data_IF_410969174166
#
_entry.id   IF_410969174166
#
_cell.length_a   1.000
_cell.length_b   1.000
_cell.length_c   1.000
_cell.angle_alpha   90.00
_cell.angle_beta   90.00
_cell.angle_gamma   90.00
#
_symmetry.space_group_name_H-M   'P 1'
#
loop_
_entity.id
_entity.type
_entity.pdbx_description
1 polymer ?
#
# COMPACT_ATOMS: atom_id res chain seq x y z
N UNK A 1 -8.75 -18.88 24.17
CA UNK A 1 -7.76 -18.93 22.70
C UNK A 1 -8.37 -19.07 21.76
N UNK A 2 -8.31 -17.97 20.91
CA UNK A 2 -9.09 -18.71 19.55
C UNK A 2 -8.24 -19.99 18.10
N UNK A 3 -8.80 -21.25 18.51
CA UNK A 3 -9.25 -21.55 17.70
C UNK A 3 -8.44 -21.95 16.37
N UNK A 4 -7.58 -21.23 15.67
CA UNK A 4 -6.65 -21.55 14.61
C UNK A 4 -5.36 -22.57 14.05
N UNK A 5 -4.94 -22.58 15.54
CA UNK A 5 -4.03 -23.82 15.26
C UNK A 5 -4.75 -25.41 15.13
N UNK A 6 -5.39 -25.48 16.03
CA UNK A 6 -5.70 -26.81 15.27
C UNK A 6 -6.18 -27.28 14.05
N UNK A 7 -6.74 -26.13 12.85
CA UNK A 7 -7.35 -26.41 12.07
C UNK A 7 -6.30 -25.91 10.94
N UNK A 8 -4.59 -25.53 11.16
CA UNK A 8 -4.14 -25.55 10.07
C UNK A 8 -3.34 -26.75 9.65
N UNK A 9 -3.54 -26.99 8.29
CA UNK A 9 -3.35 -27.88 7.38
C UNK A 9 -1.68 -28.64 7.16
N UNK A 10 -0.94 -27.42 7.51
CA UNK A 10 0.88 -27.41 6.98
C UNK A 10 1.06 -28.06 8.72
N UNK A 11 -0.16 -28.23 9.15
CA UNK A 11 0.59 -29.32 10.67
C UNK A 11 0.72 -30.44 10.36
N UNK A 12 0.92 -31.17 11.50
CA UNK A 12 1.39 -32.65 11.38
C UNK A 12 0.00 -33.30 11.96
N UNK A 13 -0.64 -34.27 11.70
CA UNK A 13 -1.53 -34.87 12.37
C UNK A 13 -1.43 -35.19 13.80
N UNK A 14 -0.39 -35.18 14.40
CA UNK A 14 -0.21 -35.78 15.73
C UNK A 14 -0.39 -34.33 16.56
N UNK A 15 0.44 -33.24 15.43
CA UNK A 15 0.95 -31.70 16.35
C UNK A 15 -0.63 -31.33 16.48
N UNK A 16 -1.37 -31.32 15.47
CA UNK A 16 -2.92 -30.99 15.97
C UNK A 16 -3.80 -32.09 16.77
N UNK A 17 -3.98 -32.83 17.01
CA UNK A 17 -4.15 -33.55 18.38
C UNK A 17 -3.68 -32.97 19.17
N UNK A 18 -2.80 -32.49 19.46
CA UNK A 18 -2.13 -32.76 20.74
C UNK A 18 -2.95 -31.06 21.06
N UNK A 19 -2.93 -29.92 20.24
CA UNK A 19 -3.31 -28.86 19.58
C UNK A 19 -5.00 -28.82 20.41
N UNK A 20 -5.51 -29.80 19.95
CA UNK A 20 -7.05 -30.44 20.25
C UNK A 20 -7.47 -30.67 21.68
N UNK A 21 -6.24 -31.06 22.48
CA UNK A 21 -6.34 -31.39 23.75
C UNK A 21 -5.89 -30.76 25.13
N UNK A 22 -5.05 -29.68 24.23
CA UNK A 22 -4.71 -28.85 25.94
C UNK A 22 -6.34 -28.15 26.29
N UNK A 23 -5.80 -27.63 27.68
CA UNK A 23 -6.31 -26.81 28.85
C UNK A 23 -7.09 -25.97 28.03
N UNK A 24 -8.04 -25.90 28.53
CA UNK A 24 -8.64 -24.42 28.30
C UNK A 24 -8.43 -23.21 29.25
N UNK A 25 -8.00 -23.15 29.99
CA UNK A 25 -7.19 -22.14 30.65
C UNK A 25 -5.91 -22.01 30.29
N UNK A 26 -5.76 -20.76 30.68
CA UNK A 26 -4.40 -20.57 29.90
C UNK A 26 -3.35 -20.77 31.37
N UNK A 27 -3.83 -20.77 33.00
CA UNK A 27 -2.66 -21.48 33.99
C UNK A 27 -2.64 -22.61 33.65
N UNK A 28 -3.59 -23.46 33.47
CA UNK A 28 -3.17 -24.97 33.12
C UNK A 28 -2.63 -25.54 32.35
N UNK A 29 -2.82 -24.59 30.96
CA UNK A 29 -1.82 -24.64 29.93
C UNK A 29 -0.54 -24.61 29.85
N UNK A 30 0.03 -23.26 30.46
CA UNK A 30 1.13 -23.32 31.10
C UNK A 30 1.77 -23.60 31.82
N UNK A 31 1.01 -24.30 32.74
CA UNK A 31 1.86 -25.40 33.83
C UNK A 31 2.13 -26.55 33.05
N UNK A 32 1.20 -27.02 31.70
CA UNK A 32 1.28 -28.51 31.59
C UNK A 32 2.89 -28.24 30.67
N UNK A 33 2.90 -27.33 29.73
CA UNK A 33 3.98 -26.58 28.91
C UNK A 33 5.37 -26.43 29.82
N UNK A 34 5.15 -25.88 30.86
CA UNK A 34 6.67 -25.40 31.52
C UNK A 34 7.19 -27.19 32.19
N UNK A 35 6.21 -28.22 32.05
CA UNK A 35 6.38 -29.33 32.44
C UNK A 35 6.66 -30.08 31.34
N UNK A 36 6.18 -30.51 30.44
CA UNK A 36 6.78 -31.10 29.20
C UNK A 36 8.20 -30.05 28.36
N UNK A 37 8.30 -28.95 29.20
CA UNK A 37 9.61 -28.47 28.52
C UNK A 37 10.86 -28.73 30.18
N UNK A 38 10.23 -29.26 30.88
CA UNK A 38 10.99 -30.29 32.24
C UNK A 38 11.27 -28.55 32.62
N UNK A 39 10.84 -27.46 32.66
CA UNK A 39 11.33 -26.30 33.44
C UNK A 39 10.57 -26.48 34.80
N UNK A 40 11.94 -26.30 35.60
CA UNK A 40 11.73 -26.78 37.71
C UNK A 40 11.10 -25.22 38.20
N UNK A 41 10.28 -25.45 38.99
CA UNK A 41 9.82 -24.59 39.86
C UNK A 41 10.72 -23.04 40.26
N UNK A 42 12.31 -23.60 40.54
CA UNK A 42 12.78 -22.42 40.57
C UNK A 42 13.48 -21.66 39.44
N UNK A 43 13.68 -21.84 38.60
CA UNK A 43 13.74 -21.72 37.12
C UNK A 43 12.32 -20.87 36.27
N UNK A 44 11.09 -21.18 36.92
CA UNK A 44 9.62 -20.59 36.56
C UNK A 44 9.71 -19.28 36.02
N UNK A 45 10.29 -18.18 37.18
CA UNK A 45 10.18 -16.58 36.99
C UNK A 45 11.20 -16.33 36.04
N UNK A 46 12.42 -16.73 35.81
CA UNK A 46 13.45 -16.72 34.98
C UNK A 46 12.86 -16.88 33.34
N UNK A 47 12.47 -18.30 33.16
CA UNK A 47 11.89 -18.54 31.95
C UNK A 47 11.05 -17.86 31.22
N UNK A 48 10.05 -17.52 32.08
CA UNK A 48 8.83 -16.70 31.47
C UNK A 48 8.89 -15.56 31.83
N UNK A 49 10.27 -14.61 32.30
CA UNK A 49 10.79 -13.43 32.50
C UNK A 49 11.57 -13.45 30.89
N UNK A 50 12.03 -14.57 30.28
CA UNK A 50 12.52 -14.73 29.18
C UNK A 50 11.77 -14.60 27.45
N UNK A 51 10.35 -15.24 28.23
CA UNK A 51 9.59 -14.97 26.79
C UNK A 51 8.84 -13.72 26.41
N UNK A 52 8.43 -13.02 28.30
CA UNK A 52 7.70 -11.78 28.02
C UNK A 52 9.05 -10.66 26.94
N UNK A 53 10.04 -11.01 27.55
CA UNK A 53 11.09 -10.02 26.99
C UNK A 53 11.32 -10.34 25.53
N UNK A 54 10.87 -11.17 25.12
CA UNK A 54 11.38 -11.63 24.06
C UNK A 54 11.46 -11.09 22.52
N UNK A 55 10.00 -10.12 22.52
CA UNK A 55 9.70 -9.48 21.42
C UNK A 55 9.35 -7.94 22.20
N UNK A 56 10.64 -7.21 21.66
CA UNK A 56 10.30 -5.98 23.20
C UNK A 56 9.01 -5.11 22.39
N UNK A 57 8.13 -4.48 23.49
CA UNK A 57 6.67 -3.95 23.41
C UNK A 57 5.78 -4.76 23.65
N UNK A 58 5.79 -5.70 22.92
CA UNK A 58 4.38 -6.58 22.98
C UNK A 58 4.06 -7.07 24.08
N UNK A 59 4.80 -7.63 24.84
CA UNK A 59 4.20 -7.52 26.91
C UNK A 59 3.65 -6.71 26.72
N UNK A 60 4.10 -5.66 26.71
CA UNK A 60 3.87 -4.24 27.17
C UNK A 60 2.14 -3.82 26.16
N UNK A 61 2.37 -4.12 25.01
CA UNK A 61 0.78 -4.28 24.23
C UNK A 61 -0.28 -4.93 24.81
N UNK A 62 -0.01 -6.20 25.30
CA UNK A 62 -0.85 -7.23 25.10
C UNK A 62 -1.19 -6.53 26.98
N UNK A 63 -0.71 -6.04 27.47
CA UNK A 63 -1.18 -5.68 28.75
C UNK A 63 -1.94 -4.15 29.03
N UNK A 64 -1.63 -3.45 27.77
CA UNK A 64 -2.12 -1.97 27.76
C UNK A 64 -3.65 -2.47 26.65
N UNK A 65 -3.68 -3.58 26.51
CA UNK A 65 -4.80 -4.28 25.60
C UNK A 65 -5.95 -4.77 26.73
N UNK A 66 -5.27 -5.63 27.92
CA UNK A 66 -5.99 -6.45 28.73
C UNK A 66 -6.75 -5.05 29.87
N UNK A 67 -5.26 -4.19 30.48
CA UNK A 67 -6.34 -2.94 30.50
C UNK A 67 -7.22 -2.44 30.52
N UNK A 68 -7.61 -2.54 29.21
CA UNK A 68 -8.77 -2.08 28.50
C UNK A 68 -9.74 -3.27 28.26
N UNK A 69 -9.79 -3.84 28.67
CA UNK A 69 -11.21 -5.35 28.89
C UNK A 69 -10.97 -5.72 27.25
N UNK A 70 -10.38 -5.70 26.32
CA UNK A 70 -10.11 -5.60 25.05
C UNK A 70 -9.10 -6.85 24.57
N UNK A 71 -9.34 -8.41 24.29
CA UNK A 71 -8.37 -9.08 23.95
C UNK A 71 -7.64 -10.25 25.28
N UNK A 72 -6.95 -10.73 24.67
CA UNK A 72 -5.67 -11.60 25.83
C UNK A 72 -5.47 -10.62 26.49
N UNK A 73 -5.03 -11.73 27.70
CA UNK A 73 -3.95 -11.05 28.89
C UNK A 73 -2.60 -11.34 28.69
N UNK A 74 -2.07 -11.68 29.37
CA UNK A 74 -0.36 -11.75 29.57
C UNK A 74 -0.07 -13.29 30.02
N UNK A 75 -1.00 -13.87 30.71
CA UNK A 75 -0.86 -15.48 30.83
C UNK A 75 -1.33 -15.92 29.69
N UNK A 76 -2.58 -15.69 29.54
CA UNK A 76 -2.81 -16.37 27.72
C UNK A 76 -2.04 -16.51 26.62
N UNK A 77 -0.85 -15.17 26.06
CA UNK A 77 -0.22 -14.82 25.93
C UNK A 77 1.45 -15.11 25.94
N UNK A 78 1.70 -15.60 27.58
CA UNK A 78 2.86 -16.84 28.42
C UNK A 78 1.78 -18.37 27.93
N UNK A 79 1.01 -18.38 27.95
CA UNK A 79 0.40 -20.42 28.05
C UNK A 79 0.28 -20.62 26.64
N UNK A 80 0.04 -19.73 25.56
CA UNK A 80 0.39 -19.57 24.17
C UNK A 80 2.00 -19.98 23.63
N UNK A 81 2.96 -18.92 24.04
CA UNK A 81 4.11 -19.41 23.47
C UNK A 81 4.59 -20.43 24.43
N UNK A 82 4.69 -20.75 25.41
CA UNK A 82 4.93 -21.74 25.82
C UNK A 82 4.49 -22.96 25.35
N UNK A 83 3.36 -23.46 25.48
CA UNK A 83 2.63 -24.78 24.27
C UNK A 83 3.50 -24.45 22.61
N UNK A 84 3.86 -23.64 22.57
CA UNK A 84 4.16 -23.72 20.82
C UNK A 84 5.46 -24.45 21.28
N UNK A 85 6.17 -23.66 21.76
CA UNK A 85 7.33 -23.83 22.52
C UNK A 85 7.82 -25.57 22.75
N UNK A 86 7.12 -26.32 23.45
CA UNK A 86 6.59 -27.45 24.13
C UNK A 86 6.43 -28.16 22.92
N UNK A 87 5.84 -28.10 22.37
CA UNK A 87 5.20 -28.70 20.77
C UNK A 87 6.13 -29.04 19.76
N UNK A 88 6.73 -27.50 19.64
CA UNK A 88 7.53 -27.96 18.59
C UNK A 88 9.03 -28.52 18.82
N UNK A 89 9.65 -28.02 20.32
CA UNK A 89 10.53 -29.42 20.71
C UNK A 89 10.39 -30.66 20.70
N UNK A 90 9.00 -30.94 21.31
CA UNK A 90 8.93 -32.59 21.49
C UNK A 90 8.95 -33.25 20.41
N UNK A 91 8.38 -32.78 18.81
CA UNK A 91 8.34 -33.13 17.73
C UNK A 91 9.84 -32.87 16.93
N UNK A 92 10.91 -31.75 17.40
CA UNK A 92 12.82 -32.57 16.45
C UNK A 92 13.40 -33.60 17.70
N UNK A 93 12.68 -33.96 18.91
CA UNK A 93 13.33 -34.66 19.74
C UNK A 93 13.56 -36.48 19.17
N UNK A 94 12.53 -36.37 18.08
CA UNK A 94 12.00 -37.80 17.03
C UNK A 94 13.91 -38.28 16.27
N UNK A 95 14.93 -38.06 16.58
CA UNK A 95 15.94 -38.40 15.65
C UNK A 95 17.07 -38.79 16.98
N UNK A 96 17.14 -38.97 18.20
CA UNK A 96 18.35 -39.47 18.94
C UNK A 96 17.54 -40.58 20.14
N UNK A 97 18.48 -41.12 20.18
CA UNK A 97 17.91 -42.11 21.64
C UNK A 97 18.14 -41.65 23.01
N UNK A 98 17.61 -41.31 23.96
CA UNK A 98 17.40 -40.61 25.53
C UNK A 98 18.52 -41.64 26.02
N UNK A 99 19.66 -41.01 26.40
CA UNK A 99 20.81 -41.19 27.60
C UNK A 99 20.09 -40.38 28.35
N UNK A 100 19.58 -41.30 29.75
CA UNK A 100 19.72 -40.22 30.67
C UNK A 100 20.48 -38.99 31.59
N UNK A 101 19.97 -37.72 29.89
CA UNK A 101 20.96 -36.85 30.61
C UNK A 101 20.35 -36.28 32.39
N UNK A 102 21.36 -37.11 33.18
CA UNK A 102 21.22 -36.08 34.71
C UNK A 102 21.08 -34.69 34.83
N UNK A 103 20.64 -34.55 35.92
CA UNK A 103 19.85 -32.74 35.52
C UNK A 103 21.03 -31.79 35.68
N UNK A 104 22.25 -32.09 34.82
CA UNK A 104 23.43 -30.88 35.03
C UNK A 104 22.47 -29.74 34.37
N UNK A 105 22.55 -28.55 34.72
CA UNK A 105 22.33 -27.42 33.92
C UNK A 105 22.67 -27.31 32.69
N UNK A 106 22.06 -27.30 31.57
CA UNK A 106 22.70 -26.95 30.35
C UNK A 106 23.86 -25.74 30.59
N UNK A 107 25.01 -26.84 30.29
CA UNK A 107 26.55 -25.51 30.56
C UNK A 107 26.72 -24.39 29.02
N UNK A 108 26.47 -23.70 29.27
CA UNK A 108 26.63 -22.98 28.14
C UNK A 108 27.83 -23.02 27.59
N UNK A 109 28.67 -23.43 26.53
CA UNK A 109 29.98 -23.56 26.10
C UNK A 109 30.73 -22.39 25.81
N UNK A 110 31.67 -22.79 26.63
CA UNK A 110 32.67 -21.23 26.20
C UNK A 110 32.54 -21.55 24.91
N UNK A 111 33.73 -20.00 24.58
CA UNK A 111 33.77 -19.33 23.26
C UNK A 111 35.00 -20.05 22.57
N UNK A 112 35.68 -21.10 23.61
CA UNK A 112 36.79 -22.30 22.77
C UNK A 112 36.55 -23.33 22.63
N UNK A 113 35.42 -23.57 23.67
CA UNK A 113 34.58 -25.10 23.29
C UNK A 113 33.11 -25.05 21.73
N UNK A 114 32.88 -23.73 21.51
CA UNK A 114 32.39 -23.83 20.42
C UNK A 114 33.41 -23.47 19.43
N UNK A 115 34.83 -22.67 19.29
CA UNK A 115 35.58 -22.94 18.36
C UNK A 115 36.23 -24.14 18.45
N UNK A 116 36.39 -25.16 19.21
CA UNK A 116 36.82 -26.89 18.60
C UNK A 116 35.63 -27.42 18.40
N UNK A 117 34.34 -26.98 18.39
CA UNK A 117 33.22 -27.61 17.86
C UNK A 117 33.17 -26.87 16.45
N UNK A 118 33.29 -26.24 15.96
CA UNK A 118 33.42 -25.97 14.60
C UNK A 118 34.64 -26.31 14.21
N UNK A 119 36.02 -26.21 14.44
CA UNK A 119 36.97 -26.82 13.92
C UNK A 119 36.55 -28.64 13.64
N UNK A 120 35.49 -29.24 14.33
CA UNK A 120 35.50 -30.51 14.34
C UNK A 120 34.51 -30.36 13.15
N UNK A 121 33.57 -29.63 13.12
CA UNK A 121 32.05 -29.74 12.21
C UNK A 121 32.89 -29.19 10.54
N UNK A 122 34.00 -28.39 10.65
CA UNK A 122 34.16 -28.32 9.06
C UNK A 122 35.60 -29.37 8.46
N UNK A 123 35.91 -29.56 10.01
CA UNK A 123 36.78 -31.37 9.64
C UNK A 123 38.54 -30.53 9.54
N UNK A 124 38.54 -29.73 10.17
CA UNK A 124 40.02 -29.02 10.24
C UNK A 124 40.86 -30.22 11.42
N UNK A 125 41.84 -30.54 10.69
CA UNK A 125 42.76 -31.22 11.48
C UNK A 125 43.71 -30.53 11.97
N UNK A 126 44.20 -30.75 13.06
CA UNK A 126 45.24 -30.08 13.60
C UNK A 126 45.42 -28.64 13.89
N UNK A 127 44.52 -28.17 14.47
CA UNK A 127 44.05 -26.83 14.31
C UNK A 127 44.42 -26.53 15.97
N UNK A 128 45.82 -25.35 15.88
CA UNK A 128 46.88 -25.31 17.16
C UNK A 128 46.39 -24.37 18.19
N UNK A 129 46.40 -24.81 19.37
CA UNK A 129 45.82 -24.00 20.35
C UNK A 129 45.87 -22.61 20.51
N UNK A 130 47.05 -21.80 19.66
CA UNK A 130 46.82 -20.34 19.32
C UNK A 130 45.72 -20.24 18.31
N UNK A 131 45.29 -20.66 17.49
CA UNK A 131 44.09 -20.46 16.47
C UNK A 131 42.69 -20.63 17.13
N UNK A 132 42.88 -22.04 17.68
CA UNK A 132 41.67 -21.87 19.06
C UNK A 132 41.56 -20.85 19.77
N UNK A 133 42.25 -19.98 20.40
CA UNK A 133 42.42 -19.17 21.22
C UNK A 133 42.14 -17.63 20.18
N UNK A 134 42.32 -17.74 19.19
CA UNK A 134 41.59 -16.25 18.08
C UNK A 134 40.51 -16.67 17.86
N UNK A 135 40.01 -17.64 17.23
CA UNK A 135 38.68 -18.17 17.08
C UNK A 135 38.03 -17.85 18.61
N UNK A 136 38.38 -18.08 19.51
CA UNK A 136 37.25 -17.81 20.36
C UNK A 136 37.44 -15.89 21.06
N UNK A 137 38.38 -15.24 20.71
CA UNK A 137 37.94 -14.57 20.88
C UNK A 137 37.06 -13.47 20.05
N UNK A 138 36.80 -14.09 18.63
CA UNK A 138 36.30 -13.34 17.76
C UNK A 138 34.83 -13.86 18.44
N UNK A 139 34.85 -15.30 18.62
CA UNK A 139 33.17 -15.95 19.13
C UNK A 139 32.60 -15.00 20.64
N UNK A 140 33.87 -14.65 21.31
CA UNK A 140 33.42 -13.87 22.60
C UNK A 140 32.83 -12.77 22.23
N UNK A 141 33.29 -11.59 20.82
CA UNK A 141 32.73 -10.53 20.43
C UNK A 141 31.46 -9.87 19.93
N UNK A 142 31.27 -11.59 19.52
CA UNK A 142 29.99 -11.33 18.84
C UNK A 142 28.70 -12.54 19.91
N UNK A 143 28.64 -12.02 20.66
CA UNK A 143 27.41 -12.91 21.89
C UNK A 143 26.21 -13.18 21.08
N UNK A 144 25.70 -13.99 21.64
CA UNK A 144 24.43 -14.90 20.60
C UNK A 144 23.34 -14.19 20.58
N UNK A 145 23.11 -13.01 21.38
CA UNK A 145 21.90 -11.95 21.86
C UNK A 145 23.01 -11.34 20.45
N UNK A 146 23.80 -10.86 20.41
CA UNK A 146 24.06 -9.97 18.96
C UNK A 146 23.76 -10.25 17.57
N UNK A 147 24.12 -11.99 17.33
CA UNK A 147 23.88 -12.43 16.37
C UNK A 147 22.48 -11.85 15.38
N UNK A 148 21.28 -12.05 15.75
CA UNK A 148 20.25 -11.55 15.29
C UNK A 148 20.45 -10.24 14.39
N UNK A 149 20.78 -9.38 15.41
CA UNK A 149 20.91 -8.25 14.95
C UNK A 149 21.84 -7.95 13.80
N UNK A 150 22.94 -8.88 13.88
CA UNK A 150 24.32 -8.38 13.06
C UNK A 150 23.72 -9.42 12.12
N UNK A 151 22.93 -10.47 11.59
CA UNK A 151 22.71 -10.90 10.29
C UNK A 151 21.31 -10.09 9.71
N UNK A 152 20.08 -9.20 10.68
CA UNK A 152 19.38 -8.29 10.06
C UNK A 152 20.17 -7.17 9.22
N UNK A 153 21.60 -6.64 10.15
CA UNK A 153 22.37 -5.57 9.41
C UNK A 153 22.74 -6.22 8.01
N UNK A 154 23.38 -7.03 7.54
CA UNK A 154 23.73 -7.49 7.02
C UNK A 154 22.79 -7.93 5.81
N UNK A 155 21.63 -8.26 5.69
CA UNK A 155 20.46 -8.41 5.62
C UNK A 155 20.32 -7.29 4.73
N UNK A 156 20.12 -6.29 5.39
CA UNK A 156 19.61 -4.81 4.80
C UNK A 156 20.66 -4.39 4.04
N UNK A 157 21.65 -3.98 4.43
CA UNK A 157 22.98 -3.73 3.90
C UNK A 157 23.13 -4.28 2.51
N UNK A 158 22.76 -5.62 2.49
CA UNK A 158 23.24 -6.50 1.38
C UNK A 158 21.82 -5.93 0.43
N UNK A 159 21.15 -5.79 0.62
CA UNK A 159 19.53 -4.69 -0.18
C UNK A 159 20.08 -3.24 0.13
N UNK A 160 20.35 -2.71 0.68
CA UNK A 160 20.81 -1.19 0.48
C UNK A 160 22.01 -1.31 -1.11
N UNK A 161 22.93 -2.12 -0.85
CA UNK A 161 23.99 -1.41 -1.32
C UNK A 161 24.24 -2.30 -2.94
N UNK A 162 23.35 -3.38 -3.13
CA UNK A 162 22.83 -4.00 -4.39
C UNK A 162 21.35 -2.58 -4.98
N UNK A 163 21.00 -1.57 -4.19
CA UNK A 163 20.07 -1.53 -4.97
C UNK A 163 20.88 0.19 -4.84
N UNK A 164 22.01 0.79 -4.51
CA UNK A 164 22.25 1.82 -4.08
C UNK A 164 23.39 1.74 -5.78
N UNK A 165 23.97 0.56 -6.30
CA UNK A 165 24.74 0.05 -7.27
C UNK A 165 23.65 0.17 -8.16
N UNK A 166 22.51 -0.09 -8.34
CA UNK A 166 21.63 -0.46 -9.56
C UNK A 166 21.64 1.03 -9.88
N UNK A 167 21.08 2.22 -8.75
CA UNK A 167 20.55 3.50 -8.83
C UNK A 167 22.02 4.32 -9.77
N UNK A 168 23.12 3.88 -8.99
CA UNK A 168 24.31 4.76 -9.89
C UNK A 168 24.53 3.73 -11.28
N UNK A 169 24.21 2.78 -11.73
CA UNK A 169 24.75 2.43 -12.71
C UNK A 169 23.89 2.94 -13.84
N UNK A 170 22.37 3.17 -13.72
CA UNK A 170 21.09 3.41 -14.06
C UNK A 170 21.10 5.12 -14.03
N UNK A 171 21.73 6.13 -14.03
CA UNK A 171 21.77 7.63 -13.57
C UNK A 171 21.64 7.84 -15.76
N UNK A 172 20.71 7.69 -15.64
CA UNK A 172 20.35 8.54 -16.92
C UNK A 172 20.89 9.60 -17.56
N UNK A 173 21.66 9.67 -18.52
CA UNK A 173 22.59 10.58 -19.35
C UNK A 173 21.23 11.77 -19.16
N UNK A 174 21.76 13.15 -18.71
CA UNK A 174 21.12 14.55 -18.77
C UNK A 174 20.69 14.72 -21.03
N UNK A 175 19.56 14.67 -20.93
CA UNK A 175 19.09 14.68 -22.74
C UNK A 175 19.56 16.19 -22.95
N UNK A 176 20.19 16.47 -24.10
CA UNK A 176 20.45 17.68 -24.60
C UNK A 176 19.57 17.47 -25.78
N UNK A 177 18.42 18.38 -25.48
CA UNK A 177 17.42 18.73 -26.43
C UNK A 177 16.14 19.01 -25.67
N UNK A 178 15.13 19.84 -26.36
CA UNK A 178 13.99 20.07 -25.87
C UNK A 178 12.90 19.29 -26.01
N UNK A 179 12.86 18.08 -24.54
CA UNK A 179 11.56 16.75 -25.12
C UNK A 179 10.62 17.11 -25.96
N UNK A 180 10.12 16.24 -26.89
CA UNK A 180 9.21 15.85 -27.56
C UNK A 180 7.60 16.58 -27.20
N UNK A 181 7.56 16.01 -25.67
CA UNK A 181 6.47 16.33 -24.71
C UNK A 181 7.47 16.16 -23.34
N UNK A 182 6.10 16.98 -22.73
CA UNK A 182 6.68 16.34 -21.06
C UNK A 182 5.44 15.71 -20.81
N UNK A 183 5.69 14.67 -19.37
CA UNK A 183 4.86 14.27 -18.55
C UNK A 183 4.62 14.41 -17.46
N UNK A 184 3.61 15.27 -16.42
CA UNK A 184 3.39 15.08 -14.76
C UNK A 184 2.90 14.11 -14.50
N UNK A 185 3.91 13.21 -13.69
CA UNK A 185 2.59 11.90 -13.21
C UNK A 185 2.24 12.27 -11.93
N UNK A 186 1.44 11.46 -11.38
CA UNK A 186 1.55 11.35 -9.71
C UNK A 186 3.21 10.98 -9.56
N UNK A 187 3.21 11.82 -8.03
CA UNK A 187 4.57 10.94 -7.54
C UNK A 187 4.31 9.99 -6.40
N UNK A 188 3.54 9.01 -7.06
CA UNK A 188 3.50 7.81 -6.29
C UNK A 188 4.52 6.57 -6.96
N UNK A 189 4.95 6.06 -6.44
CA UNK A 189 6.07 4.93 -6.75
C UNK A 189 5.19 3.88 -7.75
N UNK A 190 4.55 3.49 -7.91
CA UNK A 190 3.79 2.85 -9.21
C UNK A 190 3.97 3.09 -9.87
N UNK A 191 3.48 5.02 -10.19
CA UNK A 191 3.80 5.53 -11.27
C UNK A 191 5.75 5.68 -12.38
N UNK A 192 6.37 5.32 -11.27
CA UNK A 192 7.54 5.20 -11.55
C UNK A 192 8.26 4.65 -12.94
N UNK A 193 7.63 2.81 -12.98
CA UNK A 193 7.57 2.30 -13.83
C UNK A 193 7.14 2.90 -15.49
N UNK A 194 5.90 3.40 -15.36
CA UNK A 194 5.20 4.31 -16.46
C UNK A 194 6.12 5.10 -16.67
N UNK A 195 6.93 6.37 -15.70
CA UNK A 195 7.94 7.10 -16.21
C UNK A 195 9.17 6.71 -16.60
N UNK A 196 9.77 5.77 -16.82
CA UNK A 196 10.57 5.63 -16.92
C UNK A 196 10.90 4.67 -18.44
N UNK A 197 9.73 3.83 -18.56
CA UNK A 197 9.34 3.39 -19.80
C UNK A 197 8.75 4.47 -20.42
N UNK A 198 8.39 5.22 -20.33
CA UNK A 198 7.76 6.44 -21.44
C UNK A 198 9.26 7.13 -21.81
N UNK A 199 10.26 7.12 -21.02
CA UNK A 199 11.52 8.11 -21.30
C UNK A 199 12.31 6.77 -22.05
N UNK A 200 12.16 5.77 -21.55
CA UNK A 200 13.08 4.92 -23.07
C UNK A 200 12.49 4.50 -23.58
N UNK A 201 11.18 5.49 -24.65
CA UNK A 201 10.77 5.36 -25.75
C UNK A 201 11.47 6.69 -26.58
N UNK A 202 12.07 7.41 -26.21
CA UNK A 202 12.77 8.60 -26.91
C UNK A 202 12.75 9.68 -26.35
N UNK A 203 12.78 10.89 -26.75
CA UNK A 203 12.94 12.22 -26.14
C UNK A 203 11.72 12.70 -25.35
N UNK A 204 11.21 12.01 -24.49
CA UNK A 204 9.95 12.04 -23.26
C UNK A 204 10.68 12.72 -22.06
N UNK A 205 10.28 13.70 -21.55
CA UNK A 205 10.85 14.17 -19.94
C UNK A 205 9.70 13.89 -19.38
N UNK A 206 9.82 13.19 -17.82
CA UNK A 206 8.75 12.88 -16.85
C UNK A 206 8.99 13.61 -15.62
N UNK A 207 7.62 13.90 -14.90
CA UNK A 207 8.31 14.85 -13.90
C UNK A 207 6.84 13.25 -12.51
N UNK A 208 7.14 13.52 -11.79
CA UNK A 208 6.49 12.98 -10.56
C UNK A 208 5.55 14.32 -9.47
N UNK A 209 4.80 14.45 -9.28
CA UNK A 209 4.78 15.61 -8.59
C UNK A 209 2.68 15.13 -7.55
N UNK A 210 2.58 15.85 -6.52
CA UNK A 210 1.13 15.29 -5.71
C UNK A 210 0.01 15.27 -6.66
N UNK A 211 -0.69 14.35 -6.64
CA UNK A 211 -2.20 14.04 -7.19
C UNK A 211 -2.88 15.12 -7.50
N UNK A 212 -3.06 15.80 -6.38
CA UNK A 212 -3.84 17.18 -6.32
C UNK A 212 -3.32 18.21 -7.08
N UNK A 213 -2.12 18.33 -7.49
CA UNK A 213 -1.08 19.50 -8.50
C UNK A 213 -1.22 20.89 -7.33
N UNK A 214 -1.41 20.98 -6.81
CA UNK A 214 -1.61 21.91 -5.38
C UNK A 214 -2.77 22.48 -5.78
N UNK A 215 -3.68 21.80 -5.82
CA UNK A 215 -4.92 22.91 -5.98
C UNK A 215 -5.51 21.67 -5.03
N UNK A 216 -5.97 22.26 -4.10
CA UNK A 216 -6.80 21.65 -2.19
C UNK A 216 -8.12 22.35 -2.66
N UNK A 217 -8.73 20.90 -3.22
CA UNK A 217 -10.26 21.13 -3.60
C UNK A 217 -11.29 20.14 -2.46
N UNK A 218 -12.24 20.43 -3.06
CA UNK A 218 -13.72 19.57 -2.37
C UNK A 218 -14.24 19.25 -3.79
N UNK A 219 -14.60 18.31 -4.09
CA UNK A 219 -15.22 17.81 -5.30
C UNK A 219 -16.63 16.81 -4.80
N UNK A 220 -17.11 17.71 -5.33
CA UNK A 220 -19.09 16.63 -5.75
C UNK A 220 -19.11 16.35 -7.12
N UNK A 221 -19.56 15.00 -7.30
CA UNK A 221 -19.83 14.70 -8.62
C UNK A 221 -20.99 14.80 -9.24
N UNK A 222 -20.90 14.35 -10.22
CA UNK A 222 -22.89 14.70 -11.21
C UNK A 222 -24.32 13.87 -10.49
N UNK A 223 -24.09 13.19 -10.00
CA UNK A 223 -24.97 12.60 -9.21
C UNK A 223 -24.71 12.62 -7.74
N UNK A 224 -23.84 13.46 -6.91
CA UNK A 224 -24.19 14.40 -5.75
C UNK A 224 -23.44 13.21 -5.22
N UNK A 225 -23.60 13.19 -3.46
CA UNK A 225 -23.53 12.68 -2.16
C UNK A 225 -22.30 13.29 -1.68
N UNK A 226 -21.51 12.56 -0.66
CA UNK A 226 -20.85 13.23 0.33
C UNK A 226 -19.93 13.96 -0.26
N UNK A 227 -19.75 15.20 -0.36
CA UNK A 227 -18.30 15.73 -1.12
C UNK A 227 -16.90 15.04 -0.87
N UNK A 228 -15.89 14.85 -1.65
CA UNK A 228 -14.49 14.29 -1.56
C UNK A 228 -13.52 15.40 -1.47
N UNK A 229 -12.75 15.33 -0.41
CA UNK A 229 -11.42 16.48 -0.36
C UNK A 229 -10.01 15.77 -1.20
N UNK A 230 -10.13 16.43 -2.12
CA UNK A 230 -9.18 16.12 -2.83
C UNK A 230 -7.67 16.87 -2.61
N UNK A 231 -7.44 16.57 -1.33
CA UNK A 231 -5.90 17.18 -0.72
C UNK A 231 -5.43 16.35 0.18
N UNK A 232 -4.27 16.14 0.42
CA UNK A 232 -3.59 16.10 1.62
C UNK A 232 -3.99 15.97 2.86
N UNK A 233 -4.70 14.52 3.86
CA UNK A 233 -4.89 14.78 5.08
C UNK A 233 -4.88 15.83 6.08
N UNK A 234 -4.20 16.63 6.16
CA UNK A 234 -3.21 17.73 6.79
C UNK A 234 -3.99 18.94 6.07
N UNK A 235 -4.63 19.02 4.51
CA UNK A 235 -4.76 20.33 4.33
C UNK A 235 -5.93 20.46 4.49
N UNK A 236 -6.82 21.46 4.58
CA UNK A 236 -8.22 21.63 4.10
C UNK A 236 -8.43 21.99 2.80
N UNK A 237 -9.59 22.18 2.43
CA UNK A 237 -9.80 22.78 0.74
C UNK A 237 -10.38 23.76 0.67
N UNK A 238 -9.55 24.59 -0.07
CA UNK A 238 -9.51 26.13 -0.18
C UNK A 238 -11.16 26.17 -0.85
N UNK A 239 -11.32 25.22 -2.53
CA UNK A 239 -12.57 25.66 -3.07
C UNK A 239 -13.12 24.73 -3.35
N UNK A 240 -14.71 24.77 -3.48
CA UNK A 240 -15.64 23.92 -3.57
C UNK A 240 -16.07 23.69 -5.19
N UNK A 241 -15.64 22.25 -5.89
CA UNK A 241 -15.83 21.87 -7.09
C UNK A 241 -17.05 21.00 -7.47
N UNK A 242 -17.97 21.27 -8.03
CA UNK A 242 -19.04 20.54 -8.73
C UNK A 242 -19.24 20.37 -10.12
N UNK A 243 -19.06 18.82 -10.40
CA UNK A 243 -19.84 18.71 -11.33
C UNK A 243 -21.13 19.11 -11.71
N UNK A 244 -21.29 19.73 -12.57
CA UNK A 244 -22.73 20.04 -13.08
C UNK A 244 -23.23 19.73 -14.59
N UNK A 245 -24.30 19.18 -14.65
CA UNK A 245 -24.35 18.85 -16.51
C UNK A 245 -24.33 19.98 -17.21
N UNK A 246 -23.73 19.79 -18.58
CA UNK A 246 -24.30 20.61 -19.58
C UNK A 246 -25.65 20.97 -19.69
N UNK A 247 -25.98 22.11 -20.07
CA UNK A 247 -27.20 22.59 -20.02
C UNK A 247 -28.03 22.03 -20.86
N UNK A 248 -27.77 21.85 -22.32
CA UNK A 248 -27.93 21.01 -23.11
C UNK A 248 -28.45 19.22 -22.56
N UNK A 249 -27.85 18.89 -21.74
CA UNK A 249 -27.54 17.63 -21.12
C UNK A 249 -28.49 17.14 -20.11
N UNK A 250 -29.42 18.22 -19.22
CA UNK A 250 -30.17 17.92 -18.24
C UNK A 250 -30.99 16.25 -18.32
N UNK A 251 -31.92 16.08 -19.79
CA UNK A 251 -32.10 14.79 -19.58
C UNK A 251 -31.17 13.20 -19.76
N UNK A 252 -29.98 13.50 -20.26
CA UNK A 252 -28.97 12.47 -19.98
C UNK A 252 -28.71 12.25 -18.70
N UNK A 253 -28.62 13.53 -17.40
CA UNK A 253 -28.13 13.47 -16.69
C UNK A 253 -29.62 12.70 -15.75
N UNK A 254 -30.34 13.02 -15.73
CA UNK A 254 -31.71 12.85 -14.94
C UNK A 254 -31.82 10.83 -15.22
N UNK A 255 -31.56 10.83 -16.62
CA UNK A 255 -31.21 9.48 -16.81
C UNK A 255 -30.24 9.00 -16.42
N UNK A 256 -29.07 8.88 -16.26
CA UNK A 256 -28.19 8.38 -15.29
C UNK A 256 -28.16 8.66 -13.87
N UNK A 257 -28.69 9.11 -13.32
CA UNK A 257 -29.62 9.87 -11.77
C UNK A 257 -30.30 8.61 -11.76
N UNK A 258 -31.27 7.88 -12.27
CA UNK A 258 -32.53 7.59 -12.47
C UNK A 258 -32.07 5.67 -12.54
N UNK A 259 -30.78 5.72 -13.19
CA UNK A 259 -30.10 4.15 -13.69
C UNK A 259 -29.33 4.07 -12.44
N UNK A 260 -28.43 5.17 -11.79
CA UNK A 260 -27.47 4.82 -10.82
C UNK A 260 -28.12 4.50 -9.56
N UNK A 261 -29.71 5.39 -9.21
CA UNK A 261 -30.37 5.10 -8.14
C UNK A 261 -30.86 3.37 -8.12
N UNK A 262 -31.21 2.91 -9.14
CA UNK A 262 -31.88 1.66 -9.19
C UNK A 262 -31.13 0.67 -9.27
N UNK A 263 -29.62 0.95 -9.42
CA UNK A 263 -28.58 -0.05 -8.83
C UNK A 263 -27.76 -0.11 -7.67
N UNK A 264 -28.05 1.25 -6.99
CA UNK A 264 -28.15 1.67 -5.62
C UNK A 264 -28.60 0.65 -4.85
N UNK A 265 -29.95 1.07 -5.30
CA UNK A 265 -31.15 0.18 -4.77
C UNK A 265 -31.06 -1.36 -4.54
N UNK A 266 -30.24 -1.82 -5.60
CA UNK A 266 -30.43 -3.65 -5.78
C UNK A 266 -29.10 -4.00 -5.34
N UNK A 267 -28.31 -3.10 -4.95
CA UNK A 267 -26.94 -3.08 -4.27
C UNK A 267 -27.70 -3.38 -3.13
N UNK A 268 -27.96 -2.57 -2.30
CA UNK A 268 -28.54 -1.99 -0.80
C UNK A 268 -29.30 -3.22 -0.85
N UNK A 269 -30.29 -3.71 -1.55
CA UNK A 269 -31.16 -4.80 -1.29
C UNK A 269 -30.13 -6.19 -0.84
N UNK A 270 -29.42 -6.20 -2.05
CA UNK A 270 -28.34 -7.39 -1.74
C UNK A 270 -27.76 -7.57 -0.44
N UNK A 271 -27.28 -6.25 0.02
CA UNK A 271 -26.64 -6.13 1.43
C UNK A 271 -27.28 -6.73 2.21
N UNK A 272 -28.69 -6.22 2.54
CA UNK A 272 -29.76 -6.39 3.49
C UNK A 272 -29.90 -7.69 3.57
N UNK A 273 -30.05 -8.75 1.68
CA UNK A 273 -30.48 -9.43 2.40
C UNK A 273 -29.30 -10.54 2.57
N UNK A 274 -28.06 -10.30 2.59
CA UNK A 274 -26.92 -11.02 3.39
C UNK A 274 -26.88 -11.25 4.84
N UNK A 275 -27.20 -9.95 5.07
CA UNK A 275 -26.93 -9.71 6.88
C UNK A 275 -28.42 -10.70 7.07
N UNK A 276 -29.81 -11.13 6.85
CA UNK A 276 -30.61 -11.38 7.19
C UNK A 276 -30.55 -13.12 7.46
N UNK A 277 -30.75 -13.77 8.45
CA UNK A 277 -30.69 -14.82 8.96
C UNK A 277 -31.06 -15.91 8.00
N UNK A 278 -32.28 -15.80 6.77
CA UNK A 278 -32.62 -17.28 6.10
C UNK A 278 -32.47 -16.45 4.57
N UNK A 279 -32.50 -15.67 4.95
CA UNK A 279 -32.48 -14.81 3.09
C UNK A 279 -31.26 -14.87 2.48
N UNK A 280 -29.89 -15.50 2.68
CA UNK A 280 -28.80 -15.67 1.96
C UNK A 280 -29.18 -17.13 1.28
N UNK A 281 -29.28 -18.03 1.88
CA UNK A 281 -30.32 -19.50 1.61
C UNK A 281 -30.97 -19.28 0.47
N UNK A 282 -32.06 -18.35 0.27
CA UNK A 282 -32.82 -18.40 -0.51
C UNK A 282 -32.25 -17.72 -1.80
N UNK A 283 -31.37 -16.54 -1.77
CA UNK A 283 -31.21 -15.97 -2.62
C UNK A 283 -30.10 -16.91 -3.20
N UNK A 284 -29.22 -17.50 -2.50
CA UNK A 284 -28.34 -18.84 -3.23
C UNK A 284 -29.35 -19.92 -4.34
N UNK A 285 -30.18 -19.91 -3.97
CA UNK A 285 -31.08 -20.79 -4.61
C UNK A 285 -31.89 -20.56 -5.49
N UNK A 286 -32.31 -18.94 -5.83
CA UNK A 286 -32.50 -18.17 -6.94
C UNK A 286 -32.04 -17.69 -7.76
N UNK A 287 -31.17 -17.52 -7.31
CA UNK A 287 -29.90 -16.33 -7.90
C UNK A 287 -28.78 -17.53 -8.58
N UNK A 288 -28.13 -18.30 -7.88
CA UNK A 288 -26.99 -19.33 -7.95
C UNK A 288 -26.97 -19.41 -9.33
N UNK A 289 -27.89 -20.31 -9.71
CA UNK A 289 -27.84 -20.37 -11.67
C UNK A 289 -27.31 -19.63 -12.27
N UNK A 290 -27.51 -18.23 -11.59
CA UNK A 290 -27.05 -17.01 -12.65
C UNK A 290 -25.96 -16.69 -12.03
N UNK A 291 -25.54 -16.60 -10.78
CA UNK A 291 -24.28 -15.63 -10.59
C UNK A 291 -23.27 -16.89 -10.46
N UNK A 292 -23.22 -18.20 -10.12
CA UNK A 292 -22.43 -18.71 -10.52
C UNK A 292 -21.93 -19.16 -11.91
N UNK A 293 -22.33 -19.07 -13.12
CA UNK A 293 -21.51 -18.86 -14.60
C UNK A 293 -21.15 -17.71 -14.94
N UNK A 294 -21.82 -16.39 -14.15
CA UNK A 294 -21.17 -14.68 -13.94
C UNK A 294 -19.78 -15.07 -13.29
N UNK A 295 -19.51 -15.93 -12.49
CA UNK A 295 -18.01 -16.05 -11.41
C UNK A 295 -17.61 -16.16 -12.20
N UNK A 296 -17.68 -17.82 -12.55
CA UNK A 296 -16.70 -18.42 -13.64
C UNK A 296 -16.10 -17.46 -14.70
N UNK A 297 -17.29 -17.27 -15.44
CA UNK A 297 -17.06 -15.93 -16.59
C UNK A 297 -15.97 -14.83 -16.39
N UNK A 298 -16.12 -14.00 -15.16
CA UNK A 298 -15.40 -13.00 -14.78
C UNK A 298 -13.86 -14.31 -14.08
N UNK A 299 -13.93 -15.23 -13.79
CA UNK A 299 -12.30 -15.81 -13.06
C UNK A 299 -11.85 -16.17 -14.62
N UNK A 300 -12.27 -16.99 -15.58
CA UNK A 300 -11.81 -16.97 -16.53
C UNK A 300 -11.56 -16.57 -17.83
N UNK A 301 -12.57 -14.95 -18.45
CA UNK A 301 -12.42 -14.50 -19.18
C UNK A 301 -12.40 -12.52 -18.41
N UNK A 302 -11.82 -11.90 -17.97
CA UNK A 302 -11.94 -11.44 -16.57
C UNK A 302 -11.90 -10.28 -17.79
N UNK A 303 -11.53 -9.48 -19.06
CA UNK A 303 -11.72 -9.05 -19.83
C UNK A 303 -13.18 -8.51 -20.96
N UNK A 304 -13.48 -9.68 -21.04
CA UNK A 304 -14.92 -10.01 -21.41
C UNK A 304 -16.01 -9.67 -20.68
N UNK A 305 -15.94 -9.88 -19.41
CA UNK A 305 -16.77 -9.73 -18.43
C UNK A 305 -16.88 -8.49 -18.06
N UNK A 306 -15.76 -8.01 -18.06
CA UNK A 306 -15.74 -6.51 -17.87
C UNK A 306 -16.02 -5.27 -18.52
N UNK A 307 -15.63 -5.59 -19.69
CA UNK A 307 -16.57 -5.23 -20.97
C UNK A 307 -18.36 -5.17 -21.14
N UNK A 308 -18.33 -6.31 -20.80
CA UNK A 308 -20.24 -6.58 -20.97
C UNK A 308 -20.93 -5.80 -19.66
N UNK A 309 -20.01 -6.00 -18.14
CA UNK A 309 -20.45 -5.38 -17.12
C UNK A 309 -20.43 -3.30 -17.75
N UNK A 310 -19.62 -3.27 -18.36
CA UNK A 310 -19.65 -1.74 -18.97
C UNK A 310 -20.91 -1.43 -19.56
N UNK A 311 -20.85 -2.12 -20.92
CA UNK A 311 -21.97 -1.66 -21.57
C UNK A 311 -23.56 -2.10 -21.05
N UNK A 312 -23.98 -3.01 -19.87
CA UNK A 312 -25.44 -3.25 -19.24
C UNK A 312 -25.41 -1.81 -18.21
N UNK A 313 -23.84 -1.47 -17.75
CA UNK A 313 -24.02 -0.05 -17.26
C UNK A 313 -24.26 0.66 -17.69
N UNK A 314 -23.84 1.19 -18.65
CA UNK A 314 -23.71 2.47 -19.43
C UNK A 314 -25.22 2.14 -20.22
N UNK A 315 -26.60 0.91 -20.39
CA UNK A 315 -27.20 1.24 -21.10
C UNK A 315 -28.05 1.50 -19.48
N UNK A 316 -27.95 1.00 -18.27
CA UNK A 316 -28.83 1.35 -17.22
C UNK A 316 -28.87 2.29 -17.06
N UNK A 317 -27.40 3.62 -17.11
CA UNK A 317 -27.20 4.62 -16.78
C UNK A 317 -26.13 5.25 -17.35
N UNK A 318 -26.76 5.54 -18.31
CA UNK A 318 -25.89 6.31 -19.74
C UNK A 318 -25.05 7.24 -19.16
N UNK A 319 -23.48 7.76 -19.78
CA UNK A 319 -22.98 8.92 -19.04
C UNK A 319 -23.61 10.31 -19.89
N UNK A 320 -23.61 11.14 -19.17
CA UNK A 320 -24.08 12.37 -19.57
C UNK A 320 -23.18 13.23 -19.50
N UNK A 321 -22.94 14.06 -20.61
CA UNK A 321 -22.21 15.53 -20.44
C UNK A 321 -21.95 16.20 -19.26
N UNK A 322 -20.77 16.90 -18.79
CA UNK A 322 -20.72 17.52 -17.45
C UNK A 322 -19.72 18.16 -17.83
N UNK A 323 -19.76 19.51 -16.92
CA UNK A 323 -19.00 20.38 -16.53
C UNK A 323 -18.14 20.77 -15.21
N UNK A 324 -17.32 21.34 -14.79
CA UNK A 324 -16.85 21.74 -13.62
C UNK A 324 -17.19 22.74 -13.18
N UNK A 325 -17.46 23.44 -12.33
CA UNK A 325 -17.48 24.76 -11.80
C UNK A 325 -16.16 25.17 -12.02
N UNK A 326 -14.54 25.04 -11.86
CA UNK A 326 -13.72 25.88 -11.76
C UNK A 326 -13.48 27.18 -12.05
N UNK A 327 -14.46 27.53 -13.01
CA UNK A 327 -14.42 28.77 -13.52
C UNK A 327 -14.78 29.88 -12.93
N UNK A 328 -15.83 29.39 -11.99
CA UNK A 328 -16.67 29.79 -11.46
C UNK A 328 -16.36 30.18 -9.98
N UNK A 329 -16.13 29.01 -9.70
CA UNK A 329 -14.77 28.95 -8.22
C UNK A 329 -13.91 29.19 -8.10
N UNK A 330 -13.09 29.23 -8.81
CA UNK A 330 -11.44 29.58 -8.56
C UNK A 330 -11.27 31.15 -9.70
N UNK A 331 -11.02 32.12 -8.95
CA UNK A 331 -10.69 33.22 -9.83
C UNK A 331 -9.19 33.06 -10.48
N UNK A 332 -9.04 33.75 -11.52
CA UNK A 332 -7.71 33.61 -12.62
C UNK A 332 -6.62 33.79 -11.64
N UNK A 333 -6.15 34.97 -10.90
CA UNK A 333 -5.32 34.99 -10.00
C UNK A 333 -4.86 33.64 -9.43
N UNK A 334 -5.69 33.37 -8.72
CA UNK A 334 -5.64 32.21 -7.80
C UNK A 334 -5.46 30.71 -8.87
N UNK A 335 -5.23 30.61 -10.06
CA UNK A 335 -5.57 29.60 -11.14
C UNK A 335 -4.08 29.81 -11.39
N UNK A 336 -3.39 31.42 -12.04
CA UNK A 336 -2.02 31.30 -12.09
C UNK A 336 -1.20 31.03 -11.12
N UNK A 337 -1.35 31.36 -9.79
CA UNK A 337 -0.58 30.95 -8.20
C UNK A 337 -0.47 29.50 -8.67
N UNK A 338 -1.32 28.41 -8.31
CA UNK A 338 -1.42 27.32 -8.09
C UNK A 338 -0.60 26.36 -8.84
N UNK A 339 -0.43 27.11 -10.65
CA UNK A 339 -0.11 26.56 -11.43
C UNK A 339 1.64 27.15 -11.35
N UNK A 340 1.92 28.16 -11.24
CA UNK A 340 3.11 28.69 -10.45
C UNK A 340 4.09 28.01 -9.50
N UNK A 341 2.74 27.42 -8.33
CA UNK A 341 3.50 26.91 -7.63
C UNK A 341 3.46 25.32 -7.70
N UNK A 342 2.88 24.83 -8.56
CA UNK A 342 3.01 23.24 -9.10
C UNK A 342 4.10 23.58 -9.76
N UNK A 343 4.18 24.13 -11.06
CA UNK A 343 5.78 23.98 -11.88
C UNK A 343 6.74 24.51 -11.59
N UNK A 344 7.06 25.71 -10.05
CA UNK A 344 8.25 26.04 -9.20
C UNK A 344 8.60 24.83 -8.37
N UNK A 345 7.58 24.13 -7.83
CA UNK A 345 8.10 23.05 -6.96
C UNK A 345 8.36 21.66 -7.68
N UNK A 346 7.63 21.71 -8.54
CA UNK A 346 8.43 20.17 -9.35
C UNK A 346 9.66 20.77 -10.36
N UNK A 347 9.88 21.65 -10.50
CA UNK A 347 11.38 22.78 -11.06
C UNK A 347 11.09 22.42 -12.75
N UNK A 348 9.74 22.75 -13.22
CA UNK A 348 9.86 22.42 -14.70
C UNK A 348 9.24 23.87 -14.53
N UNK A 349 10.26 25.31 -14.90
CA UNK A 349 10.42 26.64 -14.79
C UNK A 349 10.78 27.02 -16.23
N UNK A 350 11.43 26.14 -16.96
CA UNK A 350 12.06 26.52 -18.32
C UNK A 350 12.10 25.53 -19.14
N UNK A 351 12.41 25.66 -20.67
CA UNK A 351 12.76 24.38 -21.29
C UNK A 351 11.24 23.64 -21.19
N UNK A 352 10.14 24.51 -21.34
CA UNK A 352 9.14 23.22 -21.73
C UNK A 352 9.01 23.10 -22.95
N UNK A 353 8.48 21.68 -23.02
CA UNK A 353 8.30 20.77 -24.35
C UNK A 353 7.31 21.95 -24.51
N UNK A 354 6.52 21.48 -26.29
CA UNK A 354 5.55 22.08 -27.14
C UNK A 354 4.14 21.58 -26.66
N UNK A 355 4.10 19.90 -25.62
CA UNK A 355 2.87 19.38 -25.15
C UNK A 355 3.29 19.19 -23.60
N UNK A 356 2.65 19.68 -22.62
CA UNK A 356 2.98 19.20 -21.72
C UNK A 356 1.44 18.85 -21.06
N UNK A 357 2.01 17.65 -20.56
CA UNK A 357 0.77 16.73 -20.06
C UNK A 357 0.87 16.26 -18.43
N UNK A 358 -0.81 16.78 -17.86
CA UNK A 358 -0.68 16.50 -16.34
C UNK A 358 -1.68 15.37 -16.07
N UNK A 359 -1.14 14.14 -15.88
CA UNK A 359 -1.69 12.36 -15.36
C UNK A 359 -2.10 12.45 -13.70
N UNK A 360 -3.57 12.61 -13.68
CA UNK A 360 -3.94 12.36 -12.15
C UNK A 360 -3.91 10.60 -12.10
N UNK A 361 -3.70 9.95 -11.43
CA UNK A 361 -3.74 8.40 -11.40
C UNK A 361 -5.33 8.22 -10.29
N UNK A 362 -5.85 7.09 -10.55
CA UNK A 362 -7.01 6.36 -10.07
C UNK A 362 -6.67 4.83 -10.40
N UNK A 363 -7.31 4.40 -9.33
CA UNK A 363 -7.47 2.79 -9.24
C UNK A 363 -9.02 2.56 -9.73
N UNK A 364 -9.42 1.07 -9.90
CA UNK A 364 -10.62 0.29 -9.98
C UNK A 364 -10.21 -0.94 -9.36
N UNK A 365 -11.28 -1.26 -8.16
CA UNK A 365 -10.83 -2.63 -7.56
C UNK A 365 -12.28 -3.26 -7.48
N UNK A 366 -12.53 -4.26 -7.66
CA UNK A 366 -13.22 -5.14 -7.60
C UNK A 366 -13.60 -5.47 -6.30
N UNK A 367 -12.56 -5.47 -5.03
CA UNK A 367 -12.42 -5.65 -3.68
C UNK A 367 -12.37 -4.30 -3.19
N UNK A 368 -13.33 -4.06 -2.48
CA UNK A 368 -13.17 -2.60 -1.60
C UNK A 368 -12.77 -2.37 -0.49
N UNK A 369 -11.54 -2.99 0.10
CA UNK A 369 -10.81 -1.81 1.36
C UNK A 369 -9.42 -2.06 0.62
N UNK A 370 -9.08 -1.87 -0.50
CA UNK A 370 -7.78 -1.74 -1.07
C UNK A 370 -8.33 -0.49 -1.88
N UNK A 371 -9.49 -0.04 -2.43
CA UNK A 371 -9.52 1.41 -2.77
C UNK A 371 -8.57 2.66 -2.98
N UNK A 372 -8.63 3.23 -1.40
CA UNK A 372 -8.74 4.33 -0.95
C UNK A 372 -6.59 4.44 -0.76
N UNK A 373 -6.45 2.90 -0.48
CA UNK A 373 -4.86 2.08 -0.53
C UNK A 373 -3.85 2.82 -1.95
N UNK A 374 -4.75 2.19 -3.07
CA UNK A 374 -4.55 1.89 -4.32
C UNK A 374 -4.79 3.85 -4.97
N UNK A 375 -5.61 4.09 -4.64
CA UNK A 375 -6.09 5.67 -5.37
C UNK A 375 -4.85 6.57 -4.77
N UNK A 376 -4.84 8.00 -4.78
CA UNK A 376 -3.60 8.82 -4.36
C UNK A 376 -3.74 9.18 -3.04
N UNK A 377 -3.00 8.82 -2.36
CA UNK A 377 -2.52 9.49 -0.56
C UNK A 377 -2.11 10.81 -0.80
N UNK A 378 -1.64 10.96 -1.57
CA UNK A 378 -1.43 13.08 -1.97
C UNK A 378 -2.94 13.57 -1.90
N UNK A 379 -3.91 12.85 -2.31
CA UNK A 379 -5.76 13.64 -2.99
C UNK A 379 -6.50 12.45 -1.83
N UNK A 380 -5.81 12.01 -0.25
CA UNK A 380 -6.84 11.94 1.05
C UNK A 380 -7.17 9.97 0.73
N UNK A 381 -6.39 9.18 -0.38
CA UNK A 381 -7.20 7.98 -0.75
C UNK A 381 -8.19 8.07 -1.98
N UNK A 382 -8.29 9.32 -2.50
CA UNK A 382 -9.17 9.63 -4.25
C UNK A 382 -8.35 9.47 -4.74
N UNK A 383 -9.19 9.55 -5.80
CA UNK A 383 -8.61 9.42 -7.72
C UNK A 383 -8.29 10.89 -7.95
N UNK A 384 -6.89 11.00 -8.26
CA UNK A 384 -6.16 12.35 -8.54
C UNK A 384 -7.26 13.25 -9.96
N UNK A 385 -7.48 14.27 -9.54
CA UNK A 385 -8.28 15.40 -9.90
C UNK A 385 -9.69 14.68 -10.56
N UNK A 386 -10.54 15.21 -10.90
CA UNK A 386 -11.95 15.41 -11.35
C UNK A 386 -11.87 15.49 -13.19
N UNK A 387 -12.43 15.00 -13.65
CA UNK A 387 -12.34 15.29 -15.37
C UNK A 387 -13.83 15.13 -15.63
N UNK A 388 -14.26 15.83 -16.20
CA UNK A 388 -15.66 15.80 -16.79
C UNK A 388 -15.69 14.87 -17.69
N UNK A 389 -17.07 14.71 -18.01
CA UNK A 389 -17.52 13.63 -19.25
C UNK A 389 -17.69 14.34 -20.28
N UNK A 390 -17.00 13.91 -20.79
CA UNK A 390 -16.73 14.62 -22.58
C UNK A 390 -18.37 14.21 -23.52
N UNK A 391 -18.60 15.09 -24.05
CA UNK A 391 -19.96 14.94 -25.27
C UNK A 391 -19.83 13.82 -26.00
N UNK A 392 -20.68 13.18 -25.95
CA UNK A 392 -20.74 11.76 -27.01
C UNK A 392 -20.05 12.31 -28.58
N UNK A 393 -19.25 11.56 -28.86
CA UNK A 393 -18.64 11.70 -29.98
C UNK A 393 -19.84 11.28 -31.26
N UNK A 394 -19.90 11.92 -32.34
CA UNK A 394 -20.95 11.30 -33.97
C UNK A 394 -19.45 9.83 -34.01
N UNK A 395 -19.92 9.00 -34.31
CA UNK A 395 -19.65 7.31 -34.46
C UNK A 395 -18.79 7.52 -35.61
N UNK A 396 -18.05 8.58 -36.22
CA UNK A 396 -17.22 8.18 -36.97
C UNK A 396 -15.75 7.80 -37.31
N UNK A 397 -15.05 7.76 -36.33
CA UNK A 397 -13.54 7.82 -36.10
C UNK A 397 -13.63 6.91 -34.93
N UNK A 398 -12.97 5.66 -35.09
CA UNK A 398 -12.77 4.57 -34.56
C UNK A 398 -10.79 4.74 -33.74
N UNK A 399 -11.04 4.43 -32.68
CA UNK A 399 -9.66 4.92 -31.93
C UNK A 399 -9.92 3.55 -30.72
N UNK A 400 -9.16 2.71 -30.76
CA UNK A 400 -8.43 1.56 -29.69
C UNK A 400 -7.55 2.99 -28.78
N UNK A 401 -8.12 3.29 -27.65
CA UNK A 401 -7.08 3.91 -27.00
C UNK A 401 -7.58 4.91 -25.44
N UNK A 402 -7.19 4.52 -24.45
CA UNK A 402 -7.57 5.35 -23.13
C UNK A 402 -8.22 6.82 -23.44
N UNK A 403 -9.14 7.48 -23.25
CA UNK A 403 -9.89 8.44 -22.95
C UNK A 403 -9.13 9.27 -21.96
N UNK A 404 -8.07 10.07 -23.48
CA UNK A 404 -7.72 11.47 -22.83
C UNK A 404 -8.73 12.82 -22.88
N UNK A 405 -9.06 13.17 -21.81
CA UNK A 405 -9.81 14.76 -22.19
C UNK A 405 -9.05 16.41 -21.89
N UNK A 406 -8.74 17.03 -22.70
CA UNK A 406 -7.37 17.96 -22.91
C UNK A 406 -8.22 19.25 -21.39
N UNK A 407 -7.39 19.21 -20.61
CA UNK A 407 -7.38 20.49 -19.79
C UNK A 407 -6.75 22.08 -20.99
N UNK A 408 -8.42 22.25 -21.44
CA UNK A 408 -7.77 23.39 -21.88
C UNK A 408 -8.68 23.50 -23.01
N UNK A 409 -9.65 24.72 -23.01
CA UNK A 409 -10.69 25.27 -23.94
C UNK A 409 -9.72 25.38 -25.51
N UNK A 410 -10.33 25.12 -26.84
CA UNK A 410 -9.49 25.53 -28.15
C UNK A 410 -8.78 26.41 -27.80
N UNK A 411 -7.35 26.68 -27.99
CA UNK A 411 -6.92 28.17 -28.18
C UNK A 411 -7.13 28.32 -29.72
N UNK A 412 -7.87 29.73 -29.98
CA UNK A 412 -8.41 30.35 -31.28
C UNK A 412 -7.06 30.10 -32.14
N UNK A 413 -7.49 29.11 -33.53
CA UNK A 413 -6.58 29.29 -34.31
C UNK A 413 -6.46 29.97 -35.45
N UNK A 414 -5.97 31.67 -35.19
CA UNK A 414 -5.44 32.77 -35.91
C UNK A 414 -4.40 33.09 -35.51
N UNK A 415 -2.89 32.68 -37.29
CA UNK A 415 -2.09 33.56 -36.92
C UNK A 415 -2.09 34.51 -37.02
N UNK A 416 -2.07 35.27 -35.19
CA UNK A 416 -1.95 36.98 -35.21
C UNK A 416 -0.33 36.47 -34.37
N UNK A 417 0.84 37.37 -34.87
CA UNK A 417 2.15 37.88 -34.89
C UNK A 417 1.88 38.43 -33.28
N UNK A 418 2.63 37.61 -32.32
CA UNK A 418 2.70 38.17 -30.86
C UNK A 418 4.29 38.89 -31.02
N UNK A 419 4.37 40.32 -31.12
CA UNK A 419 5.88 40.76 -31.02
C UNK A 419 5.36 41.64 -29.65
N UNK A 420 6.89 41.06 -28.78
CA UNK A 420 6.93 41.96 -27.63
C UNK A 420 6.96 42.64 -27.36
N UNK A 421 6.86 44.26 -27.50
CA UNK A 421 6.64 45.87 -27.30
C UNK A 421 7.67 46.08 -26.35
N UNK A 422 9.02 45.81 -26.47
CA UNK A 422 9.95 46.64 -25.85
C UNK A 422 10.30 47.73 -25.85
N UNK A 423 9.15 48.85 -24.97
CA UNK A 423 9.09 49.88 -24.61
C UNK A 423 9.46 50.40 -23.50
N UNK A 424 10.35 50.42 -22.37
CA UNK A 424 10.70 50.85 -21.18
C UNK A 424 9.56 51.69 -20.65
N UNK A 425 9.06 51.81 -19.71
CA UNK A 425 8.24 53.43 -18.82
C UNK A 425 9.34 54.31 -18.66
N UNK A 426 8.52 55.53 -19.27
CA UNK A 426 9.52 57.22 -18.47
C UNK A 426 10.22 56.65 -17.23
N UNK A 427 11.20 57.45 -17.58
CA UNK A 427 12.31 57.88 -15.42
C UNK A 427 11.05 58.93 -14.88
N UNK A 428 11.50 58.31 -13.71
CA UNK A 428 11.60 59.56 -12.55
C UNK A 428 12.38 58.92 -11.38
N UNK A 429 13.55 60.14 -11.35
CA UNK A 429 14.62 60.35 -10.43
C UNK A 429 14.25 59.99 -9.37
N UNK A 430 15.66 59.77 -8.45
CA UNK A 430 15.83 59.45 -7.49
C UNK A 430 15.87 60.04 -5.80
N UNK A 431 15.62 58.87 -5.00
CA UNK A 431 16.03 60.36 -3.32
C UNK A 431 16.84 59.10 -2.70
N UNK A 432 17.61 58.95 -2.70
CA UNK A 432 18.66 58.16 -1.39
C UNK A 432 18.60 58.53 -0.60
N UNK A 433 18.66 57.45 0.68
CA UNK A 433 19.31 58.00 2.13
C UNK A 433 19.25 56.46 2.95
N UNK A 434 19.29 55.79 3.71
CA UNK A 434 20.28 54.98 4.34
C UNK A 434 19.40 55.12 5.32
N UNK A 435 18.83 54.09 5.88
CA UNK A 435 19.64 53.15 7.82
C UNK A 435 18.82 51.70 7.31
#
# INVERSE_FOLDING_TARGET
>A
MADAGPADHKLSRRVRAVLRALPIRADDAALQALDLLGVTDDDRITYLQAHLTRLPGWAAHVRWSAERATGVDLLDYLAMRLTYESILLSHNRSSAPDEPVAASRPRIPSARERAGALARAWGLDEVSDTDLGAAARVLSALPVTARQLVWQQAYETHYRDALLRALAENSAAPSTGRAAAQIVCCIDTRSEGLRRHIESLGEYQTFGFAGFFAVAIRFTGLLGGTPNDLCPVLIRPEHEVVERPLPSAADAAQRLRNGSLLMAGAEAAFHAAKQALIAPFALAEAAGWAAGPWAAAKTLSPMASGELRRRLRDRLAPPAPSVLSINDTVALAHRALYAQVALTTMGLTKQFARLVVLCGHGSVTENNPYQAALDCGACGGQAGGPTPAPPPRSSTTPMSGPNWAPWGSPFPTTPGSWRLSTTPPPTASPCWTST
#
